data_IF_810555974869
#
_entry.id   IF_810555974869
#
_cell.length_a   1.000
_cell.length_b   1.000
_cell.length_c   1.000
_cell.angle_alpha   90.00
_cell.angle_beta   90.00
_cell.angle_gamma   90.00
#
_symmetry.space_group_name_H-M   'P 1'
#
loop_
_entity.id
_entity.type
_entity.pdbx_description
1 polymer ?
#
# COMPACT_ATOMS: atom_id res chain seq x y z
N UNK A 1 -6.61 25.24 -7.57
CA UNK A 1 -7.87 24.32 -7.27
C UNK A 1 -8.75 24.96 -6.34
N UNK A 2 -10.10 24.31 -5.97
CA UNK A 2 -10.79 25.03 -5.37
C UNK A 2 -10.45 24.49 -4.05
N UNK A 3 -11.02 25.07 -2.62
CA UNK A 3 -11.05 24.79 -1.49
C UNK A 3 -11.55 23.28 -1.34
N UNK A 4 -13.10 22.89 -1.97
CA UNK A 4 -13.89 21.80 -2.10
C UNK A 4 -13.15 21.00 -2.33
N UNK A 5 -12.35 20.93 -3.62
CA UNK A 5 -11.90 19.58 -4.49
C UNK A 5 -11.06 19.19 -3.45
N UNK A 6 -9.83 19.95 -2.62
CA UNK A 6 -9.36 19.65 -1.55
C UNK A 6 -9.86 18.62 0.13
N UNK A 7 -11.30 19.47 0.19
CA UNK A 7 -11.93 18.56 1.27
C UNK A 7 -12.36 17.17 0.60
N UNK A 8 -13.21 16.76 -0.50
CA UNK A 8 -13.26 16.19 -1.48
C UNK A 8 -11.91 14.85 -1.51
N UNK A 9 -11.20 15.08 -2.06
CA UNK A 9 -9.99 14.24 -1.85
C UNK A 9 -9.59 13.63 -0.59
N UNK A 10 -9.42 14.39 0.44
CA UNK A 10 -9.34 13.96 1.81
C UNK A 10 -10.19 12.58 2.04
N UNK A 11 -11.48 13.22 1.99
CA UNK A 11 -12.50 12.08 2.41
C UNK A 11 -12.38 11.16 1.32
N UNK A 12 -12.04 10.85 0.34
CA UNK A 12 -11.65 10.13 -0.26
C UNK A 12 -10.62 8.94 -0.21
N UNK A 13 -9.46 9.57 0.17
CA UNK A 13 -8.63 9.00 0.91
C UNK A 13 -9.12 8.48 1.82
N UNK A 14 -9.52 9.20 3.49
CA UNK A 14 -10.00 8.54 4.30
C UNK A 14 -10.83 7.00 4.26
N UNK A 15 -11.89 7.12 3.06
CA UNK A 15 -12.32 6.49 3.28
C UNK A 15 -11.89 4.98 2.18
N UNK A 16 -10.76 5.60 1.16
CA UNK A 16 -9.89 4.48 0.92
C UNK A 16 -9.18 3.52 1.50
N UNK A 17 -8.86 4.25 2.46
CA UNK A 17 -7.49 3.71 3.66
C UNK A 17 -8.59 2.96 4.66
N UNK A 18 -9.86 3.15 5.31
CA UNK A 18 -10.51 2.86 6.08
C UNK A 18 -10.65 1.68 5.31
N UNK A 19 -11.10 1.45 4.38
CA UNK A 19 -11.68 0.35 3.49
C UNK A 19 -10.57 -0.59 3.37
N UNK A 20 -9.38 -0.37 3.36
CA UNK A 20 -8.23 -1.18 3.00
C UNK A 20 -7.50 -1.73 4.16
N UNK A 21 -7.87 -0.69 5.46
CA UNK A 21 -7.49 -1.32 6.35
C UNK A 21 -7.96 -2.68 6.91
N UNK A 22 -9.36 -2.58 6.46
CA UNK A 22 -10.49 -3.73 6.30
C UNK A 22 -9.41 -5.21 6.00
N UNK A 23 -9.31 -4.62 4.63
CA UNK A 23 -8.61 -6.35 3.80
C UNK A 23 -7.47 -6.41 4.95
N UNK A 24 -6.25 -5.23 4.93
CA UNK A 24 -5.12 -5.84 5.83
C UNK A 24 -5.46 -6.79 7.12
N UNK A 25 -6.45 -6.68 7.95
CA UNK A 25 -7.12 -7.26 9.04
C UNK A 25 -7.25 -8.65 8.44
N UNK A 26 -8.45 -8.76 7.34
CA UNK A 26 -8.71 -10.20 6.50
C UNK A 26 -7.48 -10.92 6.15
N UNK A 27 -6.70 -10.21 5.54
CA UNK A 27 -5.13 -10.91 5.31
C UNK A 27 -4.33 -11.63 6.34
N UNK A 28 -4.42 -10.72 7.24
CA UNK A 28 -3.49 -11.23 8.46
C UNK A 28 -4.55 -12.62 9.36
N UNK A 29 -5.90 -12.10 9.01
CA UNK A 29 -6.67 -13.45 9.98
C UNK A 29 -6.39 -14.93 9.01
N UNK A 30 -6.63 -14.32 7.72
CA UNK A 30 -6.53 -15.70 6.83
C UNK A 30 -4.96 -16.58 6.76
N UNK A 31 -3.90 -15.66 7.16
CA UNK A 31 -2.46 -15.94 6.66
C UNK A 31 -2.06 -17.26 7.56
N UNK A 32 -2.53 -17.51 8.30
CA UNK A 32 -2.45 -19.02 8.89
C UNK A 32 -2.96 -20.41 8.40
N UNK A 33 -3.75 -20.05 7.72
CA UNK A 33 -5.01 -21.03 7.21
C UNK A 33 -4.58 -21.53 5.55
N UNK A 34 -4.12 -20.35 4.57
CA UNK A 34 -4.44 -20.36 3.71
C UNK A 34 -3.04 -19.51 2.88
N UNK A 35 -2.09 -19.31 1.61
CA UNK A 35 -1.62 -19.02 0.73
C UNK A 35 -1.88 -18.02 0.54
N UNK A 36 -1.19 -16.92 0.41
CA UNK A 36 -0.98 -15.63 0.18
C UNK A 36 -1.66 -15.51 -1.62
N UNK A 37 -1.14 -16.54 -2.61
CA UNK A 37 -1.45 -16.52 -3.54
C UNK A 37 -3.57 -16.81 -4.23
N UNK A 38 -3.31 -17.71 -3.45
CA UNK A 38 -4.65 -18.06 -3.51
C UNK A 38 -5.69 -16.80 -2.67
N UNK A 39 -5.31 -16.58 -2.00
CA UNK A 39 -6.27 -15.34 -1.75
C UNK A 39 -6.01 -13.54 -2.90
N UNK A 40 -5.13 -13.78 -2.97
CA UNK A 40 -4.65 -12.76 -4.15
C UNK A 40 -5.88 -13.32 -5.82
N UNK A 41 -5.68 -14.53 -5.86
CA UNK A 41 -6.57 -15.24 -7.52
C UNK A 41 -7.89 -14.61 -6.94
N UNK A 42 -8.64 -15.49 -5.77
CA UNK A 42 -9.94 -15.09 -5.58
C UNK A 42 -10.22 -13.32 -5.37
N UNK A 43 -9.40 -12.53 -4.41
CA UNK A 43 -9.51 -11.10 -4.69
C UNK A 43 -9.29 -10.36 -6.44
N UNK A 44 -8.47 -10.60 -7.31
CA UNK A 44 -8.21 -10.58 -8.21
C UNK A 44 -9.37 -10.77 -9.06
N UNK A 45 -10.20 -11.82 -9.36
CA UNK A 45 -10.92 -12.36 -9.99
C UNK A 45 -11.71 -11.65 -10.05
N UNK A 46 -12.20 -11.34 -7.94
CA UNK A 46 -13.77 -10.80 -7.94
C UNK A 46 -13.49 -9.71 -8.45
N UNK A 47 -12.42 -8.47 -8.20
CA UNK A 47 -12.04 -7.31 -8.66
C UNK A 47 -12.15 -7.50 -9.76
N UNK A 48 -12.30 -7.90 -11.11
CA UNK A 48 -12.23 -7.89 -12.65
C UNK A 48 -13.09 -7.29 -12.70
N UNK A 49 -14.30 -8.32 -12.72
CA UNK A 49 -16.00 -7.34 -13.65
C UNK A 49 -15.76 -5.92 -12.71
N UNK A 50 -15.98 -5.62 -11.10
CA UNK A 50 -16.25 -4.27 -10.69
C UNK A 50 -15.47 -3.38 -11.38
N UNK A 51 -13.54 -3.59 -11.74
CA UNK A 51 -12.79 -2.78 -11.97
C UNK A 51 -13.88 -2.57 -13.71
N UNK A 52 -14.10 -3.36 -14.14
CA UNK A 52 -14.71 -3.38 -16.06
C UNK A 52 -15.73 -2.05 -16.06
N UNK A 53 -16.23 -2.53 -14.70
CA UNK A 53 -17.81 -1.35 -14.55
C UNK A 53 -17.24 -0.05 -14.13
N UNK A 54 -16.48 0.03 -13.32
CA UNK A 54 -16.00 1.40 -13.17
C UNK A 54 -15.29 2.04 -13.86
N UNK A 55 -14.48 1.16 -14.94
CA UNK A 55 -13.32 1.72 -16.12
C UNK A 55 -14.70 2.04 -17.50
N UNK A 56 -15.71 1.71 -17.38
CA UNK A 56 -16.83 1.96 -18.15
C UNK A 56 -17.31 3.18 -17.74
N UNK A 57 -17.76 3.85 -16.94
CA UNK A 57 -18.28 4.66 -16.32
C UNK A 57 -16.79 5.91 -16.17
N UNK A 58 -15.90 5.66 -15.74
CA UNK A 58 -14.38 6.76 -16.09
C UNK A 58 -13.83 6.74 -17.32
N UNK A 59 -13.96 6.38 -18.35
CA UNK A 59 -13.92 7.09 -19.35
C UNK A 59 -14.21 6.19 -20.50
N UNK A 60 -15.00 5.24 -20.46
CA UNK A 60 -15.66 3.89 -21.30
C UNK A 60 -14.20 3.15 -21.77
N UNK A 61 -14.92 1.51 -21.78
CA UNK A 61 -13.74 0.30 -21.91
C UNK A 61 -12.46 0.57 -22.75
N UNK A 62 -12.82 1.54 -23.78
CA UNK A 62 -11.58 1.75 -24.82
C UNK A 62 -10.39 2.48 -23.94
N UNK A 63 -10.55 3.10 -22.78
CA UNK A 63 -9.42 4.29 -22.10
C UNK A 63 -8.29 2.98 -21.48
N UNK A 64 -8.97 1.41 -21.10
CA UNK A 64 -8.06 0.30 -20.84
C UNK A 64 -7.01 0.63 -21.94
N UNK A 65 -6.78 0.71 -23.20
CA UNK A 65 -6.39 0.04 -24.08
C UNK A 65 -5.71 1.64 -25.24
N UNK A 66 -4.52 2.08 -24.18
CA UNK A 66 -3.94 3.28 -25.07
C UNK A 66 -2.80 2.91 -25.21
N UNK A 67 -2.05 3.79 -25.76
CA UNK A 67 -0.67 3.96 -26.29
C UNK A 67 0.16 3.60 -24.90
N UNK A 68 0.00 4.72 -23.46
CA UNK A 68 0.57 3.91 -22.38
C UNK A 68 0.68 2.81 -21.45
N UNK A 69 -0.15 1.65 -22.17
CA UNK A 69 -0.50 0.59 -21.78
C UNK A 69 1.22 -0.84 -21.06
N UNK A 70 2.27 -0.25 -21.79
CA UNK A 70 3.24 -0.56 -21.25
C UNK A 70 3.89 0.09 -20.02
N UNK A 71 3.24 1.51 -19.92
CA UNK A 71 3.97 2.01 -18.63
C UNK A 71 3.15 1.78 -17.55
N UNK A 72 2.01 1.68 -18.13
CA UNK A 72 0.59 1.15 -16.72
C UNK A 72 1.10 -0.42 -16.17
N UNK A 73 1.52 -1.88 -17.40
CA UNK A 73 2.11 -2.88 -16.68
C UNK A 73 3.45 -2.51 -16.10
N UNK A 74 4.65 -1.82 -16.40
CA UNK A 74 5.39 -1.67 -15.35
C UNK A 74 4.86 -1.43 -13.77
N UNK A 75 4.11 -0.16 -13.98
CA UNK A 75 3.87 0.45 -12.83
C UNK A 75 2.67 -0.66 -12.19
N UNK A 76 2.15 -1.70 -12.73
CA UNK A 76 1.51 -2.64 -12.03
C UNK A 76 2.98 -3.59 -11.46
N UNK A 77 3.58 -4.15 -11.84
CA UNK A 77 4.85 -4.92 -11.53
C UNK A 77 5.64 -4.28 -10.18
N UNK A 78 5.87 -3.12 -10.64
CA UNK A 78 6.02 -2.17 -8.85
C UNK A 78 4.98 -2.16 -8.03
N UNK A 79 3.88 -2.29 -8.62
CA UNK A 79 2.57 -2.27 -7.41
C UNK A 79 2.71 -4.07 -7.21
N UNK A 80 2.70 -4.59 -7.72
CA UNK A 80 2.89 -6.40 -7.28
C UNK A 80 3.93 -6.39 -6.25
N UNK A 81 4.89 -6.15 -6.57
CA UNK A 81 5.97 -5.95 -5.39
C UNK A 81 5.94 -5.31 -4.20
N UNK A 82 5.18 -4.28 -4.50
CA UNK A 82 4.63 -3.29 -2.86
C UNK A 82 3.83 -4.19 -2.23
N UNK A 83 2.55 -4.89 -2.83
CA UNK A 83 1.53 -5.31 -2.03
C UNK A 83 2.55 -6.74 -1.98
N UNK A 84 2.73 -7.33 -2.39
CA UNK A 84 3.36 -8.82 -2.15
C UNK A 84 4.18 -8.72 -0.79
N UNK A 85 5.10 -7.63 -0.85
CA UNK A 85 5.94 -7.88 0.18
C UNK A 85 5.08 -7.32 1.53
N UNK A 86 4.16 -6.44 1.14
CA UNK A 86 3.59 -5.74 2.33
C UNK A 86 2.54 -6.81 2.87
N UNK A 87 2.40 -7.48 2.18
CA UNK A 87 1.22 -8.94 2.75
C UNK A 87 2.38 -10.47 3.51
N UNK A 88 3.61 -10.14 2.48
CA UNK A 88 4.38 -11.19 3.69
C UNK A 88 4.37 -11.18 4.51
N UNK A 89 4.86 -9.60 5.01
CA UNK A 89 4.94 -9.22 6.03
C UNK A 89 4.32 -9.06 7.28
N UNK A 90 2.76 -9.07 6.90
CA UNK A 90 1.79 -9.27 7.75
C UNK A 90 1.32 -10.52 8.60
N UNK A 91 1.89 -11.37 7.50
CA UNK A 91 2.19 -13.04 8.15
C UNK A 91 3.05 -13.33 9.48
N UNK A 92 4.26 -12.30 9.33
CA UNK A 92 5.59 -12.45 10.30
C UNK A 92 5.49 -11.57 11.18
N UNK A 93 4.65 -10.80 11.15
CA UNK A 93 4.77 -9.39 12.04
C UNK A 93 3.39 -8.74 12.40
N UNK A 94 3.41 -8.22 13.75
CA UNK A 94 2.20 -7.21 14.00
C UNK A 94 1.95 -6.38 13.31
N UNK A 95 0.33 -6.16 13.35
CA UNK A 95 -0.39 -5.27 12.21
C UNK A 95 0.12 -3.97 12.38
N UNK A 96 0.44 -3.20 13.62
CA UNK A 96 0.65 -2.00 14.01
C UNK A 96 2.26 -1.51 13.30
N UNK A 97 3.09 -3.10 13.74
CA UNK A 97 4.18 -2.54 13.04
C UNK A 97 4.52 -2.87 11.58
N UNK A 98 4.00 -3.87 10.73
CA UNK A 98 3.67 -3.34 9.67
C UNK A 98 3.38 -2.53 8.66
N UNK A 99 2.41 -1.81 9.14
CA UNK A 99 1.92 -0.81 8.97
C UNK A 99 2.79 0.72 9.15
N UNK A 100 2.96 0.85 10.40
CA UNK A 100 4.19 1.42 10.81
C UNK A 100 5.60 1.80 10.03
N UNK A 101 6.40 0.62 9.58
CA UNK A 101 6.90 0.60 8.64
C UNK A 101 6.71 1.01 7.00
N UNK A 102 5.57 0.19 6.55
CA UNK A 102 4.94 0.63 5.64
C UNK A 102 5.14 2.44 5.27
N UNK A 103 4.59 2.90 6.26
CA UNK A 103 4.84 4.09 6.46
C UNK A 103 6.28 4.99 6.44
N UNK A 104 7.07 4.21 5.87
CA UNK A 104 8.07 5.10 5.58
C UNK A 104 8.32 5.59 4.29
N UNK A 105 7.10 5.11 3.10
CA UNK A 105 6.82 5.14 1.87
C UNK A 105 7.01 6.93 1.84
N UNK A 106 6.16 7.85 2.55
CA UNK A 106 6.18 9.26 2.33
C UNK A 106 7.96 9.66 3.03
N UNK A 107 8.54 9.49 3.19
CA UNK A 107 10.20 9.25 3.62
C UNK A 107 10.72 9.51 2.01
N UNK A 108 10.54 8.40 1.04
CA UNK A 108 10.94 7.74 -0.13
C UNK A 108 10.36 8.64 -1.07
N UNK A 109 8.76 9.34 -1.04
CA UNK A 109 8.41 9.81 -2.03
C UNK A 109 9.24 11.13 -1.70
N UNK A 110 9.71 11.79 -0.93
CA UNK A 110 10.37 13.18 -0.67
C UNK A 110 11.88 12.85 -1.22
N UNK A 111 12.57 11.85 -1.06
CA UNK A 111 13.94 11.56 -1.51
C UNK A 111 14.03 11.21 -2.81
N UNK A 112 12.86 10.64 -3.39
CA UNK A 112 13.17 10.29 -4.99
C UNK A 112 12.54 11.34 -6.12
N UNK A 113 11.52 12.14 -5.37
CA UNK A 113 11.18 13.44 -5.92
C UNK A 113 12.11 14.15 -5.95
N UNK A 114 13.15 14.33 -5.59
CA UNK A 114 14.25 15.57 -5.90
C UNK A 114 15.32 15.15 -6.84
N UNK A 115 15.47 13.21 -6.92
CA UNK A 115 16.10 12.82 -8.17
C UNK A 115 15.15 12.87 -9.31
N UNK A 116 13.63 12.44 -9.52
CA UNK A 116 12.97 11.64 -10.47
C UNK A 116 12.12 13.13 -10.92
N UNK A 117 11.80 14.01 -9.84
CA UNK A 117 11.08 15.36 -10.19
C UNK A 117 11.94 17.08 -10.32
N UNK A 118 12.87 16.62 -9.94
CA UNK A 118 13.75 17.44 -9.95
C UNK A 118 13.53 18.68 -9.05
N UNK A 119 12.62 18.48 -7.98
CA UNK A 119 11.79 19.11 -6.85
C UNK A 119 13.10 19.53 -5.93
N UNK A 120 13.08 20.88 -5.57
CA UNK A 120 13.88 20.97 -4.23
C UNK A 120 13.32 21.21 -2.94
N UNK A 121 14.38 20.24 -2.11
CA UNK A 121 13.82 19.98 -0.76
C UNK A 121 14.57 21.03 0.02
N UNK A 122 13.96 22.12 1.16
CA UNK A 122 14.44 22.38 2.14
C UNK A 122 15.21 21.41 2.89
N UNK A 123 16.23 22.12 4.02
CA UNK A 123 16.66 21.57 5.11
C UNK A 123 16.10 20.62 6.16
N UNK A 124 14.90 21.44 6.49
CA UNK A 124 13.79 20.72 7.58
C UNK A 124 13.31 19.33 6.57
N UNK A 125 13.08 19.26 5.49
CA UNK A 125 12.36 17.73 4.52
C UNK A 125 13.54 17.03 4.79
N UNK A 126 14.92 17.46 4.25
CA UNK A 126 16.11 16.56 4.70
C UNK A 126 16.25 16.27 6.17
N UNK A 127 16.15 16.77 7.41
CA UNK A 127 16.50 16.35 8.76
C UNK A 127 15.14 15.36 9.14
N UNK A 128 13.76 16.09 8.56
CA UNK A 128 12.44 15.10 8.60
C UNK A 128 13.02 13.58 8.21
N UNK A 129 13.41 13.72 6.51
CA UNK A 129 13.95 12.44 6.27
C UNK A 129 14.68 11.43 6.74
N UNK A 130 16.30 12.14 7.58
CA UNK A 130 16.70 11.75 8.29
C UNK A 130 16.34 11.31 9.26
N UNK A 131 15.28 11.68 10.01
CA UNK A 131 14.83 11.44 11.47
C UNK A 131 13.75 10.61 11.29
N UNK A 132 12.83 9.84 9.84
CA UNK A 132 12.26 9.15 9.73
C UNK A 132 13.23 7.70 9.53
N UNK A 133 14.15 7.85 9.13
CA UNK A 133 14.77 6.51 8.97
C UNK A 133 15.51 5.83 9.95
N UNK A 134 16.01 7.24 10.91
CA UNK A 134 16.42 6.89 12.38
C UNK A 134 15.09 6.17 13.22
N UNK A 135 13.85 6.47 12.92
CA UNK A 135 12.60 5.96 13.36
C UNK A 135 12.45 4.40 12.88
N UNK A 136 12.49 4.00 11.30
CA UNK A 136 12.79 2.87 10.97
C UNK A 136 13.68 1.82 11.62
N UNK A 137 14.75 2.21 11.97
CA UNK A 137 16.29 1.54 12.38
C UNK A 137 16.01 1.29 13.68
N UNK A 138 15.16 1.69 14.68
CA UNK A 138 14.37 1.84 15.93
C UNK A 138 13.57 0.90 16.08
N UNK A 139 12.67 0.70 15.15
CA UNK A 139 11.82 -0.06 14.62
C UNK A 139 12.31 -1.39 14.25
N UNK A 140 13.46 -1.77 13.62
CA UNK A 140 13.92 -3.14 12.44
C UNK A 140 14.86 -3.49 13.80
N UNK A 141 15.45 -2.59 15.00
CA UNK A 141 16.63 -3.61 15.59
C UNK A 141 17.26 -4.30 14.77
N UNK A 142 18.18 -3.93 13.80
CA UNK A 142 18.80 -4.69 13.42
C UNK A 142 19.77 -5.00 14.24
N UNK A 143 20.74 -6.45 14.13
CA UNK A 143 21.73 -6.80 14.83
C UNK A 143 21.47 -6.83 16.47
N UNK A 144 20.15 -7.26 16.86
CA UNK A 144 19.39 -7.45 18.12
C UNK A 144 19.22 -8.92 17.79
N UNK A 145 18.75 -9.98 18.81
CA UNK A 145 18.04 -10.87 18.98
C UNK A 145 16.65 -11.25 18.60
N UNK A 146 16.05 -9.71 18.90
CA UNK A 146 14.30 -9.11 18.08
C UNK A 146 14.45 -8.58 16.95
N UNK A 147 15.64 -8.87 16.01
CA UNK A 147 15.77 -8.66 14.75
C UNK A 147 14.71 -9.78 13.73
N UNK A 148 13.99 -9.30 12.97
CA UNK A 148 12.91 -9.83 12.34
C UNK A 148 13.43 -9.09 10.41
N UNK A 149 13.75 -10.53 9.85
CA UNK A 149 13.32 -9.96 8.62
C UNK A 149 12.57 -9.40 8.08
N UNK A 150 11.58 -10.44 8.57
CA UNK A 150 10.42 -9.67 7.87
C UNK A 150 10.27 -7.96 7.80
N UNK A 151 10.67 -7.19 8.84
CA UNK A 151 10.57 -6.48 8.94
C UNK A 151 11.15 -5.28 7.81
N UNK A 152 11.58 -6.05 7.10
CA UNK A 152 12.09 -5.62 6.05
C UNK A 152 11.35 -5.50 4.68
N UNK A 153 10.49 -5.96 4.38
CA UNK A 153 9.15 -6.26 3.65
C UNK A 153 8.37 -5.04 3.69
N UNK A 154 7.88 -4.70 4.37
CA UNK A 154 7.08 -3.37 4.66
C UNK A 154 8.16 -1.85 3.89
N UNK A 155 9.59 -1.97 4.59
CA UNK A 155 10.23 -1.11 4.02
C UNK A 155 10.56 -0.93 2.51
N UNK A 156 10.75 -1.94 1.92
CA UNK A 156 11.00 -2.10 0.58
C UNK A 156 9.18 -1.73 -0.27
N UNK A 157 8.21 -2.12 0.62
CA UNK A 157 6.86 -1.94 -0.13
C UNK A 157 6.51 -0.40 0.36
N UNK A 158 6.93 0.47 0.63
CA UNK A 158 7.51 1.40 1.08
C UNK A 158 8.19 2.19 0.25
N UNK A 159 8.96 1.82 -0.39
CA UNK A 159 10.15 2.39 -1.23
C UNK A 159 8.92 1.68 -2.34
N UNK A 160 8.60 0.51 -3.06
CA UNK A 160 7.80 0.54 -4.17
C UNK A 160 6.65 1.08 -4.33
N UNK A 161 6.04 1.49 -3.57
CA UNK A 161 4.76 1.88 -3.47
C UNK A 161 5.65 3.75 -4.05
N UNK A 162 6.22 4.18 -3.54
CA UNK A 162 7.28 6.08 -3.83
C UNK A 162 7.40 6.28 -5.16
N UNK A 163 7.94 4.32 -5.70
CA UNK A 163 8.08 4.64 -7.21
C UNK A 163 6.99 4.12 -7.49
N UNK A 164 5.82 3.89 -7.52
CA UNK A 164 4.46 3.73 -8.37
C UNK A 164 3.69 5.00 -8.27
N UNK A 165 3.82 5.61 -7.27
CA UNK A 165 2.99 7.38 -7.09
C UNK A 165 3.81 7.91 -7.83
N UNK A 166 5.58 8.53 -7.92
CA UNK A 166 5.83 9.26 -8.73
C UNK A 166 5.69 8.78 -10.34
N UNK A 167 5.79 7.58 -10.35
CA UNK A 167 5.36 6.67 -11.52
C UNK A 167 3.63 7.34 -12.44
N UNK A 168 3.01 7.47 -11.25
CA UNK A 168 1.59 7.55 -11.27
C UNK A 168 1.12 9.62 -11.69
N UNK A 169 2.11 9.79 -11.05
CA UNK A 169 1.97 11.60 -11.01
C UNK A 169 2.81 11.78 -12.41
N UNK A 170 3.33 11.31 -12.65
CA UNK A 170 4.41 11.45 -14.55
C UNK A 170 2.98 10.83 -16.05
N UNK A 171 2.50 9.66 -15.32
CA UNK A 171 0.94 9.43 -15.94
C UNK A 171 -0.38 10.14 -16.23
N UNK A 172 -0.36 10.60 -15.01
CA UNK A 172 -1.83 11.63 -14.82
C UNK A 172 -2.23 12.25 -15.70
N UNK A 173 -1.57 12.87 -16.72
CA UNK A 173 -2.50 13.98 -17.46
C UNK A 173 -3.13 12.97 -18.51
N UNK A 174 -2.77 11.43 -18.84
CA UNK A 174 -3.13 11.15 -20.13
C UNK A 174 -3.83 9.68 -19.80
N UNK A 175 -3.62 8.79 -18.65
CA UNK A 175 -4.09 7.93 -18.32
C UNK A 175 -5.50 7.81 -17.04
N UNK A 176 -6.91 7.18 -17.22
CA UNK A 176 -7.87 7.43 -16.26
C UNK A 176 -7.36 6.71 -14.87
N UNK A 177 -8.04 6.83 -14.06
CA UNK A 177 -7.57 6.35 -13.00
C UNK A 177 -8.28 4.44 -12.63
N UNK A 178 -9.05 4.30 -13.70
CA UNK A 178 -9.62 2.95 -13.72
C UNK A 178 -8.81 2.25 -14.48
N UNK A 179 -7.87 2.64 -15.85
CA UNK A 179 -7.00 2.13 -16.47
C UNK A 179 -5.81 1.40 -15.74
N UNK A 180 -5.76 2.22 -14.35
CA UNK A 180 -3.82 2.53 -13.84
C UNK A 180 -4.58 1.21 -12.80
N UNK A 181 -6.11 1.28 -12.38
CA UNK A 181 -6.37 0.36 -11.45
C UNK A 181 -6.16 -1.47 -12.28
N UNK A 182 -6.89 -1.07 -13.12
CA UNK A 182 -7.32 -2.50 -14.23
C UNK A 182 -6.07 -3.11 -14.40
N UNK A 183 -5.20 -2.59 -14.42
CA UNK A 183 -3.99 -3.03 -15.22
C UNK A 183 -2.76 -3.16 -14.13
N UNK A 184 -2.89 -2.72 -13.03
CA UNK A 184 -2.36 -3.04 -11.85
C UNK A 184 -3.12 -4.29 -10.90
N UNK A 185 -4.26 -4.79 -11.15
CA UNK A 185 -4.81 -5.72 -10.85
C UNK A 185 -4.95 -6.79 -11.41
N UNK A 186 -4.92 -6.85 -13.17
CA UNK A 186 -3.76 -7.52 -14.06
C UNK A 186 -2.57 -8.17 -13.81
N UNK A 187 -1.85 -7.66 -13.70
CA UNK A 187 -0.59 -7.76 -13.31
C UNK A 187 -0.61 -8.76 -11.95
N UNK A 188 -1.30 -8.30 -10.74
CA UNK A 188 -1.25 -8.55 -9.71
C UNK A 188 -2.02 -10.48 -9.82
N UNK A 189 -3.09 -10.30 -10.34
CA UNK A 189 -3.39 -11.25 -11.00
C UNK A 189 -2.52 -12.61 -11.75
N UNK A 190 -1.91 -11.89 -12.31
CA UNK A 190 -1.12 -13.09 -13.33
C UNK A 190 0.06 -13.50 -12.98
N UNK A 191 0.50 -12.62 -11.74
CA UNK A 191 1.88 -13.16 -10.75
C UNK A 191 1.22 -13.64 -9.78
N UNK A 192 0.18 -13.60 -9.07
CA UNK A 192 -0.49 -14.91 -8.37
C UNK A 192 -0.75 -16.12 -8.53
N UNK A 193 -1.18 -15.90 -10.12
CA UNK A 193 -1.80 -17.20 -10.66
C UNK A 193 -0.02 -17.93 -10.88
N UNK A 194 0.75 -17.19 -11.72
CA UNK A 194 2.53 -17.89 -11.49
C UNK A 194 2.77 -18.68 -10.05
N UNK A 195 2.83 -17.63 -9.47
CA UNK A 195 2.88 -18.64 -7.61
C UNK A 195 2.28 -19.68 -7.42
N UNK A 196 0.85 -19.75 -7.79
CA UNK A 196 0.03 -20.89 -7.79
C UNK A 196 0.15 -22.13 -8.23
N UNK A 197 0.89 -21.91 -9.77
CA UNK A 197 1.42 -22.69 -10.70
C UNK A 197 2.52 -23.14 -9.81
N UNK A 198 3.22 -22.86 -9.34
CA UNK A 198 4.70 -23.32 -8.78
C UNK A 198 4.23 -23.58 -7.38
N UNK A 199 4.19 -22.67 -6.66
CA UNK A 199 3.61 -23.21 -5.00
C UNK A 199 2.50 -24.57 -4.82
N UNK A 200 1.45 -24.37 -5.39
CA UNK A 200 0.08 -25.17 -5.54
C UNK A 200 0.11 -26.54 -4.92
N UNK A 201 1.00 -27.08 -5.69
CA UNK A 201 1.18 -28.69 -5.49
C UNK A 201 1.38 -28.76 -4.05
N UNK A 202 2.30 -27.90 -3.08
CA UNK A 202 2.72 -28.21 -1.83
C UNK A 202 3.76 -28.58 -1.64
N UNK A 203 4.79 -29.28 -2.67
CA UNK A 203 5.92 -29.83 -2.57
C UNK A 203 7.40 -28.91 -2.43
N UNK A 204 6.94 -27.31 -2.14
CA UNK A 204 8.12 -26.75 -1.67
C UNK A 204 8.08 -25.66 -0.76
N UNK A 205 7.13 -26.25 0.40
CA UNK A 205 6.89 -25.99 1.84
C UNK A 205 8.40 -25.05 2.51
N UNK A 206 8.27 -24.32 3.02
CA UNK A 206 8.72 -23.66 4.05
C UNK A 206 8.65 -23.25 4.56
N UNK A 207 8.52 -23.76 6.04
CA UNK A 207 8.40 -23.94 7.70
C UNK A 207 9.34 -22.76 8.56
N UNK A 208 9.98 -22.33 8.14
CA UNK A 208 10.97 -21.69 9.40
C UNK A 208 10.48 -20.41 9.55
N UNK A 209 9.82 -19.65 8.82
CA UNK A 209 8.81 -18.80 9.35
C UNK A 209 7.93 -18.26 9.28
N UNK A 210 6.83 -17.68 9.53
CA UNK A 210 5.71 -17.25 8.96
C UNK A 210 4.90 -16.86 7.79
N UNK A 211 5.66 -15.98 7.61
CA UNK A 211 6.02 -15.14 6.04
C UNK A 211 6.13 -16.11 4.66
N UNK A 212 7.36 -16.96 4.77
CA UNK A 212 7.33 -18.28 4.11
C UNK A 212 6.31 -19.09 4.10
N UNK A 213 6.37 -19.74 5.24
CA UNK A 213 4.74 -20.32 5.22
C UNK A 213 3.57 -19.89 3.92
N UNK A 214 3.26 -18.41 4.48
CA UNK A 214 2.22 -18.32 4.27
C UNK A 214 2.58 -17.84 2.46
N UNK A 215 3.59 -17.68 2.19
CA UNK A 215 4.03 -17.55 0.45
C UNK A 215 3.52 -19.10 0.22
N UNK A 216 4.79 -20.15 0.60
CA UNK A 216 4.95 -21.51 -0.30
C UNK A 216 3.98 -22.27 -0.03
N UNK A 217 3.35 -22.34 0.73
CA UNK A 217 1.91 -23.40 1.45
C UNK A 217 1.15 -23.85 -0.16
N UNK A 218 0.75 -25.11 -0.05
CA UNK A 218 0.26 -25.62 -1.02
C UNK A 218 -1.18 -25.30 -1.04
N UNK A 219 -1.67 -25.42 -2.12
CA UNK A 219 -3.62 -24.70 -2.32
C UNK A 219 -4.26 -25.18 -0.91
N UNK A 220 -5.32 -24.77 -0.56
CA UNK A 220 -5.80 -25.19 0.46
C UNK A 220 -7.45 -24.62 0.10
N UNK A 221 -8.49 -25.37 -0.14
CA UNK A 221 -9.54 -24.69 -0.44
C UNK A 221 -10.72 -24.81 0.61
N UNK A 222 -10.95 -23.16 0.76
CA UNK A 222 -11.38 -22.11 1.27
C UNK A 222 -12.91 -22.47 1.87
N UNK A 223 -12.76 -22.33 3.19
CA UNK A 223 -14.32 -23.02 3.58
C UNK A 223 -15.26 -21.74 2.97
N UNK A 224 -16.42 -21.97 3.28
CA UNK A 224 -17.78 -20.62 2.50
C UNK A 224 -16.82 -19.79 3.05
N UNK A 225 -16.77 -19.90 4.11
CA UNK A 225 -17.25 -18.51 4.86
C UNK A 225 -15.63 -17.77 4.80
N UNK A 226 -14.50 -18.12 4.62
CA UNK A 226 -12.70 -17.63 4.30
C UNK A 226 -13.05 -17.32 2.84
N UNK A 227 -13.83 -17.82 1.37
CA UNK A 227 -14.11 -17.35 0.44
C UNK A 227 -14.76 -16.31 0.36
N UNK A 228 -15.82 -16.21 1.35
CA UNK A 228 -16.79 -14.91 1.33
C UNK A 228 -15.22 -13.39 1.45
N UNK A 229 -14.62 -13.74 2.39
CA UNK A 229 -13.45 -12.72 3.08
C UNK A 229 -12.58 -12.26 1.91
N UNK A 230 -11.78 -13.68 1.50
CA UNK A 230 -11.25 -13.27 0.02
C UNK A 230 -11.95 -12.35 -1.37
N UNK A 231 -13.44 -12.86 -1.25
CA UNK A 231 -14.21 -12.27 -2.16
C UNK A 231 -14.32 -10.43 -1.65
N UNK A 232 -14.58 -10.55 -0.65
CA UNK A 232 -14.52 -9.12 -0.02
C UNK A 232 -13.51 -8.64 -0.47
N UNK A 233 -12.50 -8.99 0.27
CA UNK A 233 -11.29 -8.26 -0.27
C UNK A 233 -10.91 -8.15 -1.85
N UNK A 234 -11.62 -8.77 -2.78
CA UNK A 234 -11.64 -8.02 -4.12
C UNK A 234 -12.65 -7.10 -4.20
N UNK A 235 -13.64 -6.90 -3.53
CA UNK A 235 -14.46 -5.70 -3.59
C UNK A 235 -13.78 -4.41 -2.86
N UNK A 236 -13.33 -4.77 -1.70
CA UNK A 236 -11.88 -4.03 -1.34
C UNK A 236 -10.99 -3.21 -1.89
N UNK A 237 -10.51 -3.85 -2.54
CA UNK A 237 -9.35 -3.62 -3.54
C UNK A 237 -9.91 -2.46 -4.95
N UNK A 238 -11.32 -3.19 -5.79
CA UNK A 238 -11.89 -2.09 -6.75
C UNK A 238 -11.62 -0.98 -6.01
N UNK A 239 -12.63 -0.95 -5.15
CA UNK A 239 -13.02 0.80 -5.05
C UNK A 239 -12.21 1.48 -4.34
N UNK A 240 -11.50 0.85 -3.08
CA UNK A 240 -10.60 1.48 -2.79
C UNK A 240 -9.43 1.75 -3.16
N UNK A 241 -9.01 1.36 -4.17
CA UNK A 241 -7.86 1.66 -5.79
C UNK A 241 -8.77 2.83 -6.04
N UNK A 242 -9.51 2.65 -6.48
CA UNK A 242 -10.40 3.94 -7.19
C UNK A 242 -10.56 5.20 -6.15
N UNK A 243 -10.88 5.22 -4.91
CA UNK A 243 -10.97 5.86 -4.09
C UNK A 243 -9.40 6.63 -4.02
N UNK A 244 -8.42 5.97 -3.58
CA UNK A 244 -7.32 6.01 -3.64
C UNK A 244 -6.97 7.16 -4.60
N UNK A 245 -6.78 6.20 -5.65
CA UNK A 245 -6.72 7.27 -7.39
C UNK A 245 -7.37 8.33 -7.22
N UNK A 246 -8.60 8.48 -7.33
CA UNK A 246 -9.04 9.99 -7.20
C UNK A 246 -9.00 10.60 -6.42
N UNK A 247 -8.55 10.49 -4.61
CA UNK A 247 -8.43 11.77 -3.74
C UNK A 247 -6.84 12.09 -4.48
N UNK A 248 -6.28 11.54 -5.30
CA UNK A 248 -4.75 12.33 -5.82
C UNK A 248 -4.79 12.39 -6.94
N UNK A 249 -6.18 12.64 -7.70
CA UNK A 249 -6.49 13.20 -9.04
C UNK A 249 -7.07 14.12 -9.07
N UNK A 250 -8.03 14.56 -7.94
CA UNK A 250 -8.54 15.41 -7.60
C UNK A 250 -8.23 17.02 -6.72
N UNK A 251 -7.17 16.64 -6.03
CA UNK A 251 -6.01 16.97 -4.59
C UNK A 251 -5.00 17.35 -4.85
N UNK A 252 -4.37 18.77 -4.11
CA UNK A 252 -3.14 18.50 -4.13
C UNK A 252 -2.61 17.16 -3.29
N UNK A 253 -1.63 16.67 -3.53
CA UNK A 253 -1.07 15.82 -2.93
C UNK A 253 -0.52 15.84 -1.45
N UNK A 254 0.46 16.87 -1.52
CA UNK A 254 0.63 17.58 0.13
C UNK A 254 -0.66 18.06 0.80
N UNK A 255 -1.82 18.05 0.55
CA UNK A 255 -2.86 17.70 1.13
C UNK A 255 -3.43 17.20 1.79
N UNK A 256 -3.35 16.24 0.98
CA UNK A 256 -4.36 14.44 1.35
C UNK A 256 -2.99 13.75 2.07
N UNK A 257 -1.80 13.94 1.64
CA UNK A 257 -1.13 13.04 2.17
C UNK A 257 -0.46 12.80 3.73
N UNK A 258 -0.82 13.91 4.42
CA UNK A 258 -1.00 13.96 6.07
C UNK A 258 -2.14 12.63 6.50
N UNK A 259 -3.17 12.41 5.79
CA UNK A 259 -4.28 11.60 6.08
C UNK A 259 -3.95 10.57 6.07
N UNK A 260 -3.02 10.09 5.26
CA UNK A 260 -2.51 8.52 5.44
C UNK A 260 -2.06 7.56 5.93
N UNK A 261 -1.40 8.52 7.28
CA UNK A 261 -1.44 8.44 8.86
C UNK A 261 -2.65 8.18 9.52
N UNK A 262 -3.42 8.27 8.69
CA UNK A 262 -5.10 7.02 9.63
C UNK A 262 -4.81 6.12 9.32
N UNK A 263 -4.25 5.46 8.60
CA UNK A 263 -4.10 4.00 8.75
C UNK A 263 -3.40 3.53 9.69
N UNK A 264 -2.64 4.38 10.71
CA UNK A 264 -1.98 3.39 11.83
C UNK A 264 -2.71 3.73 13.18
N UNK A 265 -4.03 4.42 12.75
CA UNK A 265 -5.17 4.43 13.99
C UNK A 265 -6.00 3.01 13.51
N UNK A 266 -6.12 2.78 12.48
CA UNK A 266 -6.97 1.21 12.27
C UNK A 266 -6.14 0.36 12.37
N UNK A 267 -4.43 0.22 12.21
CA UNK A 267 -3.78 -0.78 12.43
C UNK A 267 -3.61 -1.39 13.97
N UNK A 268 -3.88 -0.24 14.57
CA UNK A 268 -3.51 -0.14 16.02
C UNK A 268 -4.23 -0.94 16.14
N UNK A 269 -5.73 -0.26 16.18
CA UNK A 269 -7.00 -0.78 16.64
C UNK A 269 -7.30 -2.33 16.36
N UNK A 270 -6.99 -2.90 15.13
CA UNK A 270 -7.01 -4.07 14.94
C UNK A 270 -6.13 -4.81 15.20
N UNK A 271 -5.33 -4.55 15.34
CA UNK A 271 -3.98 -5.42 16.45
C UNK A 271 -4.19 -5.56 17.85
N UNK A 272 -4.78 -4.63 18.65
CA UNK A 272 -5.44 -4.83 19.97
C UNK A 272 -6.02 -5.53 19.62
N UNK A 273 -7.48 -5.47 19.27
CA UNK A 273 -8.88 -6.11 19.13
C UNK A 273 -8.57 -7.51 18.72
N UNK A 274 -7.88 -8.04 18.03
CA UNK A 274 -7.92 -9.15 17.21
C UNK A 274 -6.51 -10.34 18.05
N UNK A 275 -5.93 -9.44 18.38
CA UNK A 275 -4.27 -10.66 18.47
C UNK A 275 -3.59 -10.08 19.95
N UNK A 276 -4.66 -8.52 20.34
CA UNK A 276 -4.02 -7.87 21.79
C UNK A 276 -2.12 -7.68 21.55
N UNK A 277 -2.06 -7.24 20.14
CA UNK A 277 -0.78 -6.70 19.61
C UNK A 277 -1.03 -4.80 20.12
N UNK A 278 0.16 -4.63 21.11
CA UNK A 278 0.43 -3.52 21.12
C UNK A 278 1.99 -3.44 21.10
N UNK A 279 2.10 -1.88 20.62
CA UNK A 279 3.59 -1.54 20.16
C UNK A 279 4.30 -1.45 21.80
N UNK A 280 5.52 -2.38 22.19
CA UNK A 280 6.04 -1.71 22.68
C UNK A 280 6.94 -0.67 22.76
N UNK A 281 7.69 0.24 23.70
CA UNK A 281 8.30 1.04 24.44
C UNK A 281 8.97 1.69 22.69
N UNK A 282 10.23 0.62 22.44
CA UNK A 282 10.68 1.35 21.02
C UNK A 282 9.63 1.07 20.08
N UNK A 283 8.88 0.74 20.13
CA UNK A 283 7.80 0.63 18.83
C UNK A 283 7.37 2.03 18.53
N UNK A 284 6.79 2.19 20.05
CA UNK A 284 6.13 4.04 19.84
C UNK A 284 6.85 4.82 19.72
N UNK A 285 8.02 4.93 20.16
CA UNK A 285 9.41 5.60 19.66
C UNK A 285 9.15 5.66 18.47
N UNK A 286 9.70 4.83 17.29
CA UNK A 286 9.92 4.67 16.20
C UNK A 286 8.53 4.44 15.25
N UNK A 287 7.02 4.53 15.59
CA UNK A 287 6.07 5.18 15.28
C UNK A 287 5.99 6.67 15.18
N UNK A 288 6.14 7.41 16.39
CA UNK A 288 5.92 8.82 16.95
C UNK A 288 7.10 9.38 15.66
N UNK A 289 8.13 8.66 15.92
CA UNK A 289 9.17 9.42 14.79
C UNK A 289 9.19 9.04 13.01
N UNK A 290 8.32 8.29 12.96
CA UNK A 290 8.17 8.16 11.57
C UNK A 290 7.22 8.94 10.80
N UNK A 291 6.04 8.71 11.68
CA UNK A 291 4.93 9.47 11.67
C UNK A 291 4.90 11.55 11.89
N UNK A 292 5.78 11.35 13.05
CA UNK A 292 5.80 13.07 13.06
C UNK A 292 7.18 13.62 11.80
N UNK A 293 8.11 12.86 11.62
CA UNK A 293 8.89 13.45 10.62
C UNK A 293 8.26 13.40 8.93
N UNK A 294 7.25 12.24 8.70
CA UNK A 294 6.08 12.78 7.72
C UNK A 294 5.14 13.67 7.73
N UNK A 295 4.38 13.74 8.43
CA UNK A 295 3.61 14.76 8.67
C UNK A 295 4.48 16.18 8.50
N UNK A 296 5.96 16.69 9.50
CA UNK A 296 6.45 17.60 9.58
C UNK A 296 6.84 18.00 7.79
N UNK A 297 7.02 17.03 6.83
CA UNK A 297 7.51 17.38 5.74
C UNK A 297 6.17 17.96 4.79
N UNK A 298 5.16 17.30 5.14
CA UNK A 298 3.84 17.64 4.54
C UNK A 298 3.22 18.99 4.95
N UNK A 299 3.67 19.57 5.73
CA UNK A 299 2.98 20.68 6.75
C UNK A 299 4.13 21.90 5.99
N UNK A 300 5.60 21.33 6.02
CA UNK A 300 6.43 22.43 5.31
C UNK A 300 6.05 22.04 3.96
N UNK A 301 5.63 21.56 2.68
CA UNK A 301 5.40 21.52 1.51
C UNK A 301 4.21 22.29 1.16
N UNK A 302 2.80 22.37 2.39
CA UNK A 302 2.05 23.23 2.22
C UNK A 302 2.02 24.74 2.63
N UNK A 303 3.23 25.31 3.32
CA UNK A 303 3.63 26.18 3.66
C UNK A 303 4.77 27.08 2.67
N UNK A 304 5.06 26.38 1.89
CA UNK A 304 5.85 26.60 0.85
C UNK A 304 5.43 27.04 -0.81
N UNK A 305 3.88 26.45 -0.55
CA UNK A 305 2.88 26.85 -1.81
C UNK A 305 2.23 27.84 -1.36
N UNK A 306 2.61 29.26 -1.78
CA UNK A 306 1.71 29.95 -1.79
C UNK A 306 0.74 30.08 -2.13
N UNK A 307 -0.61 30.11 -2.08
CA UNK A 307 -1.74 30.62 -2.84
C UNK A 307 -1.13 31.69 -3.82
N UNK A 308 -1.30 31.01 -4.95
CA UNK A 308 -1.00 32.00 -5.98
C UNK A 308 -3.00 32.95 -6.09
N UNK A 309 -2.77 33.73 -5.05
CA UNK A 309 -4.36 34.55 -5.15
C UNK A 309 -4.02 35.00 -6.99
N UNK A 310 -5.14 34.37 -7.90
CA UNK A 310 -6.05 35.00 -9.29
C UNK A 310 -7.02 34.06 -9.01
#
# INVERSE_FOLDING_TARGET
MNRQSNTLGILYLIAGISIFSVQDLILKLISGGYPLYEAMIIRGLTSVPLLLIVAHLDGGIRSLFTKGLVKMLLRGVVLFVTYFSFYIALAGLPLPTTVALYYSGPLFITLLSVFFLGERVGLVAWIAVIAGFVGVIIMVRPGTALFNWAALLPVLSGLTYSIAMIAARKMGGVETAAALAFWGNAVFLCAAGLLGLYFGTGNHVITSHPSLVFLTMGWVTPSPFDMMLMMLCGVIAAFGLWLLTQAYRIAAASKVAPFEYTGLIWSLLWGWIFWRDWPDFQGWIGIAIIAGAGICILLREQMQTPERAE
#
